data_IF_996430021210
#
_entry.id   IF_996430021210
#
_cell.length_a   1.000
_cell.length_b   1.000
_cell.length_c   1.000
_cell.angle_alpha   90.00
_cell.angle_beta   90.00
_cell.angle_gamma   90.00
#
_symmetry.space_group_name_H-M   'P 1'
#
loop_
_entity.id
_entity.type
_entity.pdbx_description
1 polymer ?
#
# COMPACT_ATOMS: atom_id res chain seq x y z
N UNK A 1 8.98 39.68 8.38
CA UNK A 1 8.49 38.10 8.63
C UNK A 1 9.98 37.21 8.47
N UNK A 2 10.24 36.35 9.80
CA UNK A 2 11.57 35.29 9.56
C UNK A 2 11.51 34.25 8.25
N UNK A 3 12.78 34.74 8.01
CA UNK A 3 12.80 33.42 6.58
C UNK A 3 13.09 32.70 7.29
N UNK A 4 12.11 31.71 6.89
CA UNK A 4 12.24 30.30 7.14
C UNK A 4 13.53 29.72 6.29
N UNK A 5 14.32 28.81 7.30
CA UNK A 5 15.60 28.16 6.71
C UNK A 5 15.75 27.08 6.53
N UNK A 6 15.27 26.11 5.52
CA UNK A 6 15.42 24.76 5.16
C UNK A 6 16.62 24.33 5.07
N UNK A 7 17.17 23.45 6.08
CA UNK A 7 18.52 22.70 6.17
C UNK A 7 18.71 22.00 4.89
N UNK A 8 19.52 22.29 3.89
CA UNK A 8 19.76 21.19 3.19
C UNK A 8 21.13 20.33 3.37
N UNK A 9 20.83 18.95 2.41
CA UNK A 9 22.05 18.10 2.47
C UNK A 9 23.10 18.18 2.46
N UNK A 10 24.31 18.48 2.48
CA UNK A 10 25.67 18.93 2.13
C UNK A 10 25.65 18.89 0.28
N UNK A 11 25.10 17.25 0.00
CA UNK A 11 25.20 17.15 -1.55
C UNK A 11 24.32 18.06 -2.16
N UNK A 12 22.75 18.33 -1.96
CA UNK A 12 21.82 19.37 -2.44
C UNK A 12 22.06 20.48 -2.67
N UNK A 13 23.03 21.18 -1.77
CA UNK A 13 23.48 22.29 -1.30
C UNK A 13 24.83 22.83 -2.13
N UNK A 14 25.44 21.83 -2.45
CA UNK A 14 27.05 21.37 -3.50
C UNK A 14 26.03 21.51 -5.01
N UNK A 15 25.20 21.01 -5.14
CA UNK A 15 24.74 20.64 -6.41
C UNK A 15 24.33 21.81 -6.97
N UNK A 16 23.33 22.88 -5.86
CA UNK A 16 22.91 24.19 -6.21
C UNK A 16 23.99 25.06 -6.26
N UNK A 17 25.36 25.14 -5.73
CA UNK A 17 26.34 25.82 -5.48
C UNK A 17 26.62 25.81 -7.14
N UNK A 18 26.91 24.48 -7.41
CA UNK A 18 27.62 24.78 -8.90
C UNK A 18 26.95 24.57 -9.38
N UNK A 19 25.48 24.67 -10.10
CA UNK A 19 24.79 25.38 -11.11
C UNK A 19 25.20 26.44 -10.66
N UNK A 20 24.64 27.21 -9.67
CA UNK A 20 24.71 28.70 -9.92
C UNK A 20 26.16 29.00 -10.14
N UNK A 21 27.27 28.62 -9.96
CA UNK A 21 28.51 29.09 -10.07
C UNK A 21 29.12 28.98 -12.15
N UNK A 22 27.84 27.81 -12.64
CA UNK A 22 28.11 28.36 -14.10
C UNK A 22 27.09 28.98 -14.46
N UNK A 23 25.95 29.89 -13.65
CA UNK A 23 25.51 31.12 -14.70
C UNK A 23 24.24 30.62 -14.69
N UNK A 24 23.72 29.48 -13.97
CA UNK A 24 22.14 28.86 -13.73
C UNK A 24 21.43 29.09 -12.80
N UNK A 25 20.39 29.56 -12.68
CA UNK A 25 19.45 29.73 -11.70
C UNK A 25 18.75 27.91 -11.35
N UNK A 26 19.06 27.74 -10.14
CA UNK A 26 18.91 26.35 -9.42
C UNK A 26 18.23 25.99 -8.50
N UNK A 27 17.09 25.28 -7.73
CA UNK A 27 16.23 25.69 -6.53
C UNK A 27 16.18 23.96 -6.46
N UNK A 28 16.01 23.76 -4.82
CA UNK A 28 15.46 22.29 -4.65
C UNK A 28 13.78 22.53 -4.51
N UNK A 29 13.06 21.68 -5.12
CA UNK A 29 11.59 21.78 -5.38
C UNK A 29 10.88 20.50 -4.79
N UNK A 30 9.20 21.13 -5.01
CA UNK A 30 8.46 19.96 -4.64
C UNK A 30 8.49 19.02 -3.57
N UNK A 31 8.24 17.51 -3.69
CA UNK A 31 8.45 16.77 -2.34
C UNK A 31 9.14 17.62 -1.04
N UNK A 32 10.52 17.73 -1.65
CA UNK A 32 11.51 17.61 -0.41
C UNK A 32 11.02 19.40 0.03
N UNK A 33 10.65 20.50 -0.21
CA UNK A 33 10.18 21.68 -0.06
C UNK A 33 8.88 21.50 1.01
N UNK A 34 7.45 20.72 0.43
CA UNK A 34 6.63 20.63 1.49
C UNK A 34 7.38 19.85 3.01
N UNK A 35 7.62 18.71 2.54
CA UNK A 35 8.23 17.79 3.89
C UNK A 35 9.02 18.76 4.92
N UNK A 36 9.87 19.63 4.61
CA UNK A 36 10.88 20.19 5.31
C UNK A 36 9.78 21.39 6.25
N UNK A 37 8.69 21.64 5.17
CA UNK A 37 8.23 22.71 5.95
C UNK A 37 6.98 22.47 7.26
N UNK A 38 6.64 20.57 6.80
CA UNK A 38 6.11 20.25 7.96
C UNK A 38 6.92 19.57 8.54
N UNK A 39 8.30 20.50 8.97
CA UNK A 39 9.05 19.62 10.06
C UNK A 39 9.34 18.12 9.70
N UNK A 40 9.49 17.27 8.75
CA UNK A 40 9.37 16.03 8.16
C UNK A 40 10.58 15.79 7.51
N UNK A 41 11.87 14.78 7.87
CA UNK A 41 12.83 14.48 7.01
C UNK A 41 12.38 13.82 5.44
N UNK A 42 12.91 15.02 4.50
CA UNK A 42 12.67 14.44 3.19
C UNK A 42 13.41 13.26 2.80
N UNK A 43 12.72 12.26 1.87
CA UNK A 43 13.35 11.08 1.25
C UNK A 43 14.19 11.16 0.20
N UNK A 44 13.79 12.29 -0.27
CA UNK A 44 14.74 12.64 -1.87
C UNK A 44 15.03 13.93 -1.57
N UNK A 45 15.96 14.58 -2.80
CA UNK A 45 15.56 15.84 -3.09
C UNK A 45 16.17 16.32 -4.59
N UNK A 46 14.84 16.85 -5.05
CA UNK A 46 15.18 16.99 -6.41
C UNK A 46 15.61 18.17 -6.98
N UNK A 47 15.90 18.71 -7.73
CA UNK A 47 16.72 19.87 -7.95
C UNK A 47 16.27 20.46 -9.44
N UNK A 48 15.71 22.14 -9.53
CA UNK A 48 15.33 21.83 -10.93
C UNK A 48 15.96 23.35 -10.79
N UNK A 49 16.45 23.66 -12.77
CA UNK A 49 17.42 24.54 -12.86
C UNK A 49 16.80 25.13 -14.20
N UNK A 50 17.32 26.38 -14.41
CA UNK A 50 17.53 26.89 -15.84
C UNK A 50 18.55 26.21 -16.87
N UNK A 51 19.55 25.40 -16.51
CA UNK A 51 20.40 24.54 -17.12
C UNK A 51 19.85 23.22 -18.47
N UNK A 52 20.25 23.53 -19.45
CA UNK A 52 19.64 22.17 -20.01
C UNK A 52 20.67 20.80 -20.12
N UNK A 53 19.71 19.98 -20.10
CA UNK A 53 20.19 18.50 -19.77
C UNK A 53 21.80 18.06 -20.48
N UNK A 54 22.36 18.59 -21.07
CA UNK A 54 23.76 18.59 -22.00
C UNK A 54 24.47 19.85 -21.26
N UNK A 55 24.09 21.05 -20.76
CA UNK A 55 25.03 21.35 -19.72
C UNK A 55 24.81 20.99 -18.47
N UNK A 56 23.65 20.30 -17.71
CA UNK A 56 23.89 20.15 -16.74
C UNK A 56 24.58 18.56 -16.80
N UNK A 57 25.00 17.87 -17.87
CA UNK A 57 25.27 16.66 -18.11
C UNK A 57 27.37 16.66 -18.42
N UNK A 58 27.26 18.11 -18.98
CA UNK A 58 28.94 18.83 -19.12
C UNK A 58 28.92 19.09 -17.49
N UNK A 59 28.59 20.26 -16.76
CA UNK A 59 29.09 19.86 -15.48
C UNK A 59 29.01 19.29 -14.50
N UNK A 60 28.66 17.92 -14.54
CA UNK A 60 28.72 17.00 -13.98
C UNK A 60 29.45 15.83 -14.28
N UNK A 61 30.09 15.64 -15.78
CA UNK A 61 31.04 14.55 -16.33
C UNK A 61 31.81 14.22 -15.76
N UNK A 62 32.33 14.37 -14.42
CA UNK A 62 33.22 13.72 -13.88
C UNK A 62 32.22 12.81 -12.56
N UNK A 63 31.09 13.03 -12.37
CA UNK A 63 30.16 12.21 -11.55
C UNK A 63 29.33 10.72 -12.19
N UNK A 64 29.23 9.95 -11.51
CA UNK A 64 28.30 8.84 -12.15
C UNK A 64 26.57 9.72 -12.97
N UNK A 65 26.35 9.20 -13.22
CA UNK A 65 25.41 9.96 -14.23
C UNK A 65 23.98 9.15 -14.65
N UNK A 66 23.02 9.32 -14.40
CA UNK A 66 21.70 8.62 -15.01
C UNK A 66 20.91 9.37 -16.13
N UNK A 67 20.93 8.91 -17.43
CA UNK A 67 20.15 9.66 -18.69
C UNK A 67 19.47 9.43 -19.11
N UNK A 68 18.54 8.07 -18.30
CA UNK A 68 17.20 7.81 -19.01
C UNK A 68 16.05 9.00 -19.08
N UNK A 69 15.98 9.94 -17.80
CA UNK A 69 15.57 11.17 -17.89
C UNK A 69 15.56 12.00 -19.07
N UNK A 70 16.86 11.88 -19.76
CA UNK A 70 17.27 13.01 -20.07
C UNK A 70 16.26 13.94 -21.22
N UNK A 71 16.07 13.09 -22.23
CA UNK A 71 15.00 13.30 -23.43
C UNK A 71 13.78 14.51 -22.55
N UNK A 72 13.28 13.91 -21.01
CA UNK A 72 12.38 14.87 -20.81
C UNK A 72 12.96 16.06 -19.81
N UNK A 73 14.10 16.40 -20.10
CA UNK A 73 14.44 17.50 -19.09
C UNK A 73 15.03 16.74 -17.47
N UNK A 74 15.31 15.46 -17.34
CA UNK A 74 15.94 15.27 -16.07
C UNK A 74 17.19 14.30 -16.26
N UNK A 75 18.30 15.00 -15.86
CA UNK A 75 19.63 14.28 -15.37
C UNK A 75 19.96 13.49 -14.21
N UNK A 76 20.01 12.70 -13.51
CA UNK A 76 19.87 11.72 -12.38
C UNK A 76 21.95 12.40 -12.03
N UNK A 77 22.70 12.69 -10.86
CA UNK A 77 23.73 12.93 -10.31
C UNK A 77 23.49 11.85 -9.04
N UNK A 78 24.86 11.14 -9.33
CA UNK A 78 24.93 10.02 -8.13
C UNK A 78 26.04 10.59 -7.27
N UNK A 79 25.49 11.05 -5.79
CA UNK A 79 26.79 11.05 -5.08
C UNK A 79 26.40 10.53 -3.70
N UNK A 80 28.02 9.74 -3.51
CA UNK A 80 27.72 9.08 -1.96
C UNK A 80 26.55 8.10 -2.34
N UNK A 81 26.88 7.47 -3.28
CA UNK A 81 25.66 6.35 -3.58
C UNK A 81 24.21 6.57 -3.79
N UNK A 82 23.66 7.88 -3.57
CA UNK A 82 22.80 8.61 -3.78
C UNK A 82 22.44 9.45 -5.15
N UNK A 83 21.06 8.49 -5.88
CA UNK A 83 20.69 9.71 -6.85
C UNK A 83 20.16 10.90 -6.41
N UNK A 84 20.44 12.19 -7.29
CA UNK A 84 20.03 13.43 -6.92
C UNK A 84 19.39 13.43 -8.64
N UNK A 85 17.90 14.07 -8.77
CA UNK A 85 17.17 14.33 -10.11
C UNK A 85 17.54 16.17 -10.57
N UNK A 86 18.27 16.34 -11.33
CA UNK A 86 18.24 17.82 -11.43
C UNK A 86 17.19 17.82 -13.14
N UNK A 87 16.17 18.61 -13.02
CA UNK A 87 15.48 18.71 -14.04
C UNK A 87 15.69 20.06 -14.01
N UNK A 88 15.29 20.25 -15.87
CA UNK A 88 15.62 21.45 -16.66
C UNK A 88 14.13 21.89 -16.46
N UNK A 89 13.95 23.52 -16.06
CA UNK A 89 12.93 24.29 -16.25
C UNK A 89 11.78 24.13 -17.64
N UNK A 90 10.85 23.16 -17.42
CA UNK A 90 9.88 23.10 -18.69
C UNK A 90 8.63 23.47 -18.56
N UNK A 91 7.84 24.01 -19.99
CA UNK A 91 6.55 23.43 -20.28
C UNK A 91 6.71 22.41 -20.77
N UNK A 92 5.38 22.11 -20.09
CA UNK A 92 4.67 20.69 -20.71
C UNK A 92 3.71 21.07 -22.02
N UNK A 93 3.97 20.59 -23.34
CA UNK A 93 3.04 20.65 -24.24
C UNK A 93 1.63 19.66 -23.93
N UNK A 94 0.82 19.87 -25.50
CA UNK A 94 -0.31 19.13 -25.23
C UNK A 94 0.06 17.51 -25.21
N UNK A 95 -1.24 16.81 -24.08
CA UNK A 95 -0.77 15.46 -24.18
C UNK A 95 -1.81 14.72 -24.43
N UNK A 96 -1.72 13.74 -25.90
CA UNK A 96 -2.29 13.22 -26.41
C UNK A 96 -2.97 12.05 -25.84
N UNK A 97 -1.66 11.35 -25.18
CA UNK A 97 -1.95 10.11 -24.19
C UNK A 97 -2.00 9.79 -22.80
N UNK A 98 -2.77 11.28 -22.28
CA UNK A 98 -2.79 11.86 -21.11
C UNK A 98 -1.92 11.32 -19.73
N UNK A 99 -0.84 11.02 -20.47
CA UNK A 99 1.09 10.49 -19.68
C UNK A 99 1.96 11.28 -19.95
N UNK A 100 2.22 11.69 -21.79
CA UNK A 100 3.19 12.34 -21.96
C UNK A 100 3.58 13.37 -22.71
N UNK A 101 3.65 14.59 -22.27
CA UNK A 101 3.43 15.79 -23.62
C UNK A 101 4.29 15.59 -24.90
N UNK A 102 3.68 15.20 -25.50
CA UNK A 102 4.00 15.44 -27.02
C UNK A 102 5.35 16.20 -27.53
N UNK A 103 5.67 17.41 -26.73
CA UNK A 103 6.76 18.08 -26.78
C UNK A 103 6.71 18.56 -25.43
N UNK A 104 8.36 18.94 -25.05
CA UNK A 104 8.68 19.46 -24.00
C UNK A 104 9.63 20.28 -24.26
N UNK A 105 8.74 22.03 -24.10
CA UNK A 105 9.54 23.04 -24.22
C UNK A 105 10.35 23.64 -23.15
N UNK A 106 12.06 23.52 -23.33
CA UNK A 106 12.69 24.25 -22.10
C UNK A 106 12.56 25.50 -22.15
N UNK A 107 12.30 25.96 -20.68
CA UNK A 107 12.10 27.77 -20.48
C UNK A 107 13.33 27.96 -19.44
N UNK A 108 13.28 29.45 -19.45
CA UNK A 108 14.48 30.24 -18.67
C UNK A 108 13.80 30.26 -17.30
N UNK A 109 12.12 30.70 -16.95
CA UNK A 109 11.82 30.83 -15.82
C UNK A 109 11.36 29.59 -15.13
N UNK A 110 11.60 30.17 -13.49
CA UNK A 110 11.36 29.18 -12.61
C UNK A 110 9.67 28.72 -12.52
N UNK A 111 9.05 29.98 -12.95
CA UNK A 111 7.50 30.02 -12.74
C UNK A 111 6.84 28.99 -13.43
N UNK A 112 7.05 29.33 -14.88
CA UNK A 112 6.57 28.14 -15.77
C UNK A 112 6.90 26.96 -15.33
N UNK A 113 8.04 26.54 -14.72
CA UNK A 113 8.18 25.01 -14.10
C UNK A 113 7.37 25.12 -13.16
N UNK A 114 7.31 25.75 -12.03
CA UNK A 114 5.97 25.71 -10.86
C UNK A 114 4.73 25.51 -11.30
N UNK A 115 4.37 26.30 -12.55
CA UNK A 115 2.59 26.44 -12.59
C UNK A 115 2.54 25.04 -13.58
N UNK A 116 3.18 24.28 -14.09
CA UNK A 116 2.95 22.92 -14.83
C UNK A 116 2.52 21.45 -13.75
N UNK A 117 2.88 21.87 -11.97
CA UNK A 117 3.22 21.16 -11.26
C UNK A 117 1.79 20.81 -10.73
N UNK A 118 1.56 19.28 -9.95
CA UNK A 118 0.03 18.88 -9.65
C UNK A 118 -0.28 19.58 -8.76
N UNK A 119 0.09 20.10 -7.53
CA UNK A 119 -0.43 20.45 -6.61
C UNK A 119 0.27 21.54 -5.60
N UNK A 120 -0.36 22.70 -5.81
CA UNK A 120 0.39 23.64 -4.57
C UNK A 120 1.35 23.63 -4.31
N UNK A 121 1.50 22.56 -2.90
CA UNK A 121 1.88 22.22 -1.62
C UNK A 121 3.39 21.56 -2.44
N UNK A 122 3.14 20.74 -3.38
CA UNK A 122 4.46 20.63 -4.66
C UNK A 122 5.14 21.26 -5.61
N UNK A 123 4.70 22.89 -5.34
CA UNK A 123 4.83 24.25 -6.77
C UNK A 123 5.34 25.05 -6.12
N UNK A 124 6.41 24.55 -4.39
CA UNK A 124 7.02 25.53 -3.94
C UNK A 124 8.61 25.08 -4.56
N UNK A 125 9.46 26.28 -4.35
CA UNK A 125 10.90 25.72 -4.53
C UNK A 125 11.71 26.48 -3.32
N UNK A 126 12.75 26.30 -3.09
CA UNK A 126 14.09 27.04 -2.05
C UNK A 126 15.12 26.50 -2.25
N UNK A 127 15.83 28.47 -2.23
CA UNK A 127 17.23 28.34 -2.23
C UNK A 127 17.92 29.21 -1.20
N UNK A 128 19.07 28.66 -0.64
CA UNK A 128 19.71 29.73 0.46
C UNK A 128 19.73 30.86 0.00
N UNK A 129 19.34 32.10 0.65
CA UNK A 129 19.63 33.34 0.59
C UNK A 129 18.22 34.12 0.07
N UNK A 130 17.59 33.29 -0.42
CA UNK A 130 15.97 34.01 -1.09
C UNK A 130 15.09 33.25 -0.66
N UNK A 131 15.54 31.74 0.42
CA UNK A 131 14.03 31.52 0.69
C UNK A 131 13.15 30.97 0.46
N UNK A 132 12.16 30.37 0.71
CA UNK A 132 10.60 29.54 0.11
C UNK A 132 10.13 30.84 -1.21
N UNK A 133 10.22 30.37 -2.67
CA UNK A 133 9.34 30.87 -3.41
C UNK A 133 8.01 29.96 -3.55
N UNK A 134 7.08 30.50 -3.26
CA UNK A 134 5.38 30.16 -3.60
C UNK A 134 4.61 31.00 -4.44
N UNK A 135 4.63 30.18 -5.63
CA UNK A 135 3.41 31.41 -5.82
C UNK A 135 2.22 31.11 -6.74
N UNK A 136 1.82 30.08 -6.11
CA UNK A 136 0.50 29.10 -5.79
C UNK A 136 -0.43 29.18 -4.55
N UNK A 137 0.50 29.70 -3.63
CA UNK A 137 0.01 29.87 -2.19
C UNK A 137 -0.51 28.13 -1.51
N UNK A 138 1.16 27.19 -1.78
CA UNK A 138 1.17 26.25 -1.56
C UNK A 138 1.74 26.49 0.00
N UNK A 139 2.00 27.37 0.47
CA UNK A 139 2.24 27.68 2.32
C UNK A 139 0.97 27.60 2.69
N UNK A 140 0.13 28.09 1.94
CA UNK A 140 -1.31 28.66 2.97
C UNK A 140 -2.02 27.39 2.91
N UNK A 141 -1.65 26.42 1.61
CA UNK A 141 -2.77 25.47 1.58
C UNK A 141 -1.82 24.16 2.40
N UNK A 142 -0.77 24.62 2.87
CA UNK A 142 -0.13 23.65 3.51
C UNK A 142 -0.59 23.61 5.29
N UNK A 143 -0.69 24.91 5.35
CA UNK A 143 -0.82 25.03 6.79
C UNK A 143 -2.51 24.88 7.26
N UNK A 144 -3.47 24.96 6.14
CA UNK A 144 -4.72 24.52 6.08
C UNK A 144 -5.20 22.61 6.13
N UNK A 145 -3.69 22.03 5.44
CA UNK A 145 -3.83 20.98 5.35
C UNK A 145 -5.05 20.54 3.73
N UNK A 146 -4.58 21.50 3.22
CA UNK A 146 -5.51 21.09 1.73
C UNK A 146 -4.75 20.74 0.53
N UNK A 147 -5.22 19.60 -0.02
CA UNK A 147 -4.60 19.31 -1.52
C UNK A 147 -5.77 20.48 -2.36
N UNK A 148 -4.55 21.08 -3.46
CA UNK A 148 -5.36 22.05 -4.28
C UNK A 148 -4.27 21.87 -5.68
N UNK A 149 -5.09 21.54 -6.71
CA UNK A 149 -4.22 21.50 -8.16
C UNK A 149 -4.33 22.99 -8.31
N UNK A 150 -2.62 23.21 -9.08
CA UNK A 150 -2.16 24.42 -9.57
C UNK A 150 -2.83 24.66 -10.60
N UNK A 151 -3.28 26.08 -10.63
CA UNK A 151 -4.19 26.40 -11.83
C UNK A 151 -5.88 25.65 -11.96
N UNK A 152 -6.15 25.36 -12.65
CA UNK A 152 -7.36 24.92 -13.45
C UNK A 152 -7.26 23.24 -13.37
N UNK A 153 -8.12 22.84 -12.04
CA UNK A 153 -8.40 21.27 -11.65
C UNK A 153 -8.82 20.47 -13.16
N UNK A 154 -9.59 20.71 -13.52
CA UNK A 154 -10.20 19.87 -15.19
C UNK A 154 -9.12 20.04 -15.64
N UNK A 155 -8.19 21.11 -15.98
CA UNK A 155 -7.19 20.83 -17.15
C UNK A 155 -6.03 20.30 -16.38
N UNK A 156 -5.46 20.52 -15.66
CA UNK A 156 -4.17 19.43 -14.58
C UNK A 156 -4.71 18.02 -14.94
N UNK A 157 -6.16 17.34 -14.55
CA UNK A 157 -6.54 16.06 -14.70
C UNK A 157 -6.51 15.45 -16.26
N UNK A 158 -7.07 16.45 -17.32
CA UNK A 158 -7.07 16.45 -18.34
C UNK A 158 -5.24 15.97 -19.37
N UNK A 159 -4.53 16.57 -17.98
CA UNK A 159 -3.08 16.16 -19.06
C UNK A 159 -2.60 15.03 -18.27
N UNK A 160 -2.80 14.42 -17.15
CA UNK A 160 -2.50 13.21 -16.77
C UNK A 160 -3.18 12.69 -15.63
N UNK A 161 -4.14 11.75 -15.99
CA UNK A 161 -5.16 11.04 -15.34
C UNK A 161 -5.02 10.85 -13.69
N UNK A 162 -3.71 10.70 -13.90
CA UNK A 162 -3.27 9.49 -12.62
C UNK A 162 -2.55 10.72 -11.77
N UNK A 163 -2.95 12.17 -11.46
CA UNK A 163 -3.26 13.27 -10.98
C UNK A 163 -4.01 12.89 -9.48
N UNK A 164 -5.50 12.63 -10.30
CA UNK A 164 -6.29 12.48 -9.62
C UNK A 164 -6.49 11.27 -8.83
N UNK A 165 -5.19 10.00 -8.57
CA UNK A 165 -4.89 9.34 -7.94
C UNK A 165 -3.98 9.71 -6.66
N UNK A 166 -2.68 10.08 -7.34
CA UNK A 166 -1.84 11.26 -6.74
C UNK A 166 -2.47 12.17 -5.51
N UNK A 167 -3.84 12.89 -6.13
CA UNK A 167 -4.81 13.67 -4.98
C UNK A 167 -5.13 12.44 -3.86
N UNK A 168 -5.51 11.73 -3.90
CA UNK A 168 -6.20 10.49 -2.98
C UNK A 168 -4.79 10.10 -2.11
N UNK A 169 -3.61 10.21 -2.56
CA UNK A 169 -2.64 9.45 -2.34
C UNK A 169 -1.94 10.35 -1.10
N UNK A 170 -2.25 11.83 -1.44
CA UNK A 170 -1.28 12.95 -0.78
C UNK A 170 -2.30 13.29 0.01
N UNK A 171 -3.52 13.21 -0.05
CA UNK A 171 -5.24 13.66 0.66
C UNK A 171 -4.67 12.28 2.08
N UNK A 172 -4.25 11.04 1.85
CA UNK A 172 -3.98 10.14 2.87
C UNK A 172 -2.88 10.19 3.88
N UNK A 173 -1.86 10.71 2.97
CA UNK A 173 -0.35 10.35 3.37
C UNK A 173 -0.38 11.71 4.10
N UNK A 174 -1.07 12.61 4.03
CA UNK A 174 -0.88 14.13 4.78
C UNK A 174 -2.08 14.28 5.65
N UNK A 175 -2.81 13.41 5.52
CA UNK A 175 -3.98 13.51 6.14
C UNK A 175 -4.49 15.25 5.62
N UNK A 176 -4.29 14.89 4.63
CA UNK A 176 -5.52 16.47 4.52
C UNK A 176 -6.34 16.09 3.75
N UNK A 177 -7.26 17.26 3.69
CA UNK A 177 -8.44 17.49 2.52
C UNK A 177 -8.05 18.22 1.09
N UNK A 178 -9.05 17.41 -0.10
CA UNK A 178 -9.29 17.92 -0.92
C UNK A 178 -9.52 19.43 -1.16
N UNK A 179 -9.11 20.39 -1.57
CA UNK A 179 -9.72 21.62 -2.28
C UNK A 179 -11.21 21.47 -2.84
N UNK A 180 -12.75 22.00 -2.68
CA UNK A 180 -13.60 21.50 -3.37
C UNK A 180 -13.97 21.58 -4.58
N UNK A 181 -12.98 22.28 -5.18
CA UNK A 181 -12.91 22.60 -6.63
C UNK A 181 -11.81 21.20 -7.37
N UNK A 182 -10.78 20.88 -6.86
CA UNK A 182 -9.91 19.86 -7.07
C UNK A 182 -10.99 18.72 -7.01
N UNK A 183 -11.28 18.37 -5.78
CA UNK A 183 -12.62 17.29 -5.54
C UNK A 183 -13.64 16.99 -6.73
N UNK A 184 -13.91 17.81 -6.75
CA UNK A 184 -15.39 17.95 -7.71
C UNK A 184 -14.86 17.76 -9.38
N UNK A 185 -13.66 18.15 -10.07
CA UNK A 185 -12.79 17.62 -11.12
C UNK A 185 -12.13 16.44 -10.97
N UNK A 186 -12.03 16.01 -10.03
CA UNK A 186 -11.40 14.65 -9.77
C UNK A 186 -12.38 13.65 -10.25
N UNK A 187 -13.83 14.00 -9.22
CA UNK A 187 -14.90 12.90 -9.57
C UNK A 187 -15.52 12.95 -10.56
N UNK A 188 -15.11 14.22 -11.38
CA UNK A 188 -16.01 14.53 -12.79
C UNK A 188 -15.11 13.72 -13.76
N UNK A 189 -13.49 13.81 -13.39
CA UNK A 189 -12.51 13.09 -14.51
C UNK A 189 -12.11 11.23 -14.24
N UNK A 190 -12.75 10.92 -12.89
CA UNK A 190 -12.81 9.76 -12.62
C UNK A 190 -12.90 8.46 -13.65
N UNK A 191 -13.23 8.39 -14.65
CA UNK A 191 -13.10 7.28 -15.35
C UNK A 191 -11.99 7.59 -16.56
N UNK A 192 -11.37 8.66 -16.35
CA UNK A 192 -10.27 8.50 -17.36
C UNK A 192 -8.70 7.84 -16.44
N UNK A 193 -8.88 7.46 -15.61
CA UNK A 193 -8.39 6.46 -14.78
C UNK A 193 -8.32 5.66 -15.83
N UNK A 194 -8.99 5.06 -16.34
CA UNK A 194 -9.14 3.63 -16.99
C UNK A 194 -8.14 3.16 -18.41
N UNK A 195 -7.75 4.46 -18.54
CA UNK A 195 -6.72 4.69 -19.84
C UNK A 195 -5.29 5.08 -18.88
N UNK A 196 -5.35 4.65 -17.58
CA UNK A 196 -3.74 4.86 -17.11
C UNK A 196 -3.43 3.49 -17.29
N UNK A 197 -1.97 3.42 -17.33
CA UNK A 197 -1.24 2.03 -16.91
C UNK A 197 -1.56 1.09 -15.64
N UNK A 198 -1.76 -0.25 -15.83
CA UNK A 198 -2.35 -0.86 -14.52
C UNK A 198 -1.11 -0.50 -13.31
N UNK A 199 0.28 -0.45 -13.54
CA UNK A 199 1.59 -0.74 -12.94
C UNK A 199 1.45 1.30 -11.82
N UNK A 200 0.97 2.13 -12.41
CA UNK A 200 1.13 3.28 -12.25
C UNK A 200 -0.13 3.60 -11.40
N UNK A 201 -1.17 2.93 -11.55
CA UNK A 201 -2.81 2.84 -11.00
C UNK A 201 -2.34 1.84 -9.49
N UNK A 202 -1.58 0.98 -9.35
CA UNK A 202 -1.43 -0.11 -8.72
C UNK A 202 -0.39 0.89 -7.47
N UNK A 203 0.71 1.56 -8.47
CA UNK A 203 1.91 2.54 -7.59
C UNK A 203 1.15 3.27 -6.50
N UNK A 204 0.38 4.13 -6.73
CA UNK A 204 -0.58 5.14 -6.38
C UNK A 204 -1.63 4.49 -5.13
N UNK A 205 -2.28 3.63 -5.61
CA UNK A 205 -3.23 2.77 -4.68
C UNK A 205 -2.37 2.21 -3.27
N UNK A 206 -1.68 1.57 -3.84
CA UNK A 206 -0.64 1.06 -2.74
C UNK A 206 0.23 1.96 -2.05
N UNK A 207 0.22 3.01 -2.27
CA UNK A 207 0.49 4.09 -1.66
C UNK A 207 -0.39 4.46 -1.03
N UNK A 208 -1.52 4.68 -1.38
CA UNK A 208 -2.85 5.31 -0.75
C UNK A 208 -3.42 4.63 0.47
N UNK A 209 -3.08 3.28 0.47
CA UNK A 209 -3.74 2.05 1.01
C UNK A 209 -3.04 1.59 2.50
N UNK A 210 -1.11 1.73 2.35
CA UNK A 210 -0.54 2.03 3.48
C UNK A 210 -0.02 3.72 4.39
N UNK A 211 -1.04 4.41 4.02
CA UNK A 211 -1.20 5.76 4.26
C UNK A 211 -1.70 5.77 5.54
N UNK A 212 -1.00 6.85 6.34
CA UNK A 212 -2.36 6.85 7.88
C UNK A 212 -3.49 7.37 7.60
N UNK A 213 -4.16 8.32 6.88
CA UNK A 213 -5.03 8.66 6.39
C UNK A 213 -5.82 7.82 5.29
N UNK A 214 -5.88 6.79 4.99
CA UNK A 214 -6.50 5.74 4.36
C UNK A 214 -7.74 5.93 4.34
N UNK A 215 -8.06 5.30 5.23
CA UNK A 215 -9.82 4.81 6.06
C UNK A 215 -10.45 6.23 5.66
N UNK A 216 -9.57 7.11 5.88
CA UNK A 216 -10.67 8.68 5.89
C UNK A 216 -10.52 8.85 4.49
N UNK A 217 -9.51 8.67 3.66
CA UNK A 217 -9.61 9.50 2.33
C UNK A 217 -10.56 8.04 1.25
N UNK A 218 -10.51 7.09 1.71
CA UNK A 218 -11.46 5.95 0.81
C UNK A 218 -12.97 6.81 1.56
N UNK A 219 -13.15 6.53 2.82
CA UNK A 219 -14.72 6.87 3.06
C UNK A 219 -15.55 8.25 2.53
N UNK A 220 -14.14 9.34 2.20
CA UNK A 220 -14.43 10.78 1.69
C UNK A 220 -14.71 10.61 0.47
N UNK A 221 -14.00 9.78 -0.46
CA UNK A 221 -14.02 10.05 -2.07
C UNK A 221 -14.16 8.23 -2.94
N UNK A 222 -14.37 7.96 -2.14
CA UNK A 222 -14.99 6.48 -2.69
C UNK A 222 -15.04 6.47 -3.96
N UNK A 223 -16.22 7.25 -4.43
CA UNK A 223 -17.21 7.35 -5.76
C UNK A 223 -16.00 7.61 -6.83
N UNK A 224 -14.69 8.57 -6.49
CA UNK A 224 -13.27 8.74 -7.15
C UNK A 224 -12.43 7.86 -7.50
N UNK A 225 -12.14 6.35 -6.42
CA UNK A 225 -11.69 5.37 -6.79
C UNK A 225 -12.35 4.42 -7.32
N UNK A 226 -13.72 4.35 -7.48
CA UNK A 226 -14.44 3.29 -8.35
C UNK A 226 -14.09 3.25 -9.66
N UNK A 227 -13.23 4.70 -9.90
CA UNK A 227 -12.94 5.11 -11.69
C UNK A 227 -11.29 4.20 -11.58
N UNK A 228 -10.57 4.10 -10.43
CA UNK A 228 -9.65 3.04 -10.42
C UNK A 228 -9.87 1.44 -10.76
N UNK A 229 -10.86 0.98 -9.52
CA UNK A 229 -11.32 0.11 -9.54
C UNK A 229 -13.20 -0.51 -9.36
N UNK A 230 -13.09 -0.26 -10.33
CA UNK A 230 -14.80 -0.19 -10.63
C UNK A 230 -15.71 -1.25 -9.70
N UNK A 231 -14.68 -2.31 -9.15
CA UNK A 231 -15.60 -3.46 -8.31
C UNK A 231 -16.00 -2.49 -7.17
N UNK A 232 -15.45 -1.76 -6.56
CA UNK A 232 -16.09 -0.89 -5.86
C UNK A 232 -17.12 -0.01 -5.74
N UNK A 233 -17.48 0.44 -6.94
CA UNK A 233 -18.74 0.75 -7.32
C UNK A 233 -20.29 -0.01 -6.43
N UNK A 234 -20.66 -0.79 -6.53
CA UNK A 234 -21.25 -1.24 -5.93
C UNK A 234 -21.25 -1.69 -4.23
N UNK A 235 -20.09 -1.06 -3.49
CA UNK A 235 -20.03 -1.64 -2.23
C UNK A 235 -20.84 -0.10 -1.89
N UNK A 236 -20.81 1.16 -2.86
CA UNK A 236 -20.94 2.17 -2.34
C UNK A 236 -22.27 2.31 -1.67
N UNK A 237 -23.16 3.04 -0.55
CA UNK A 237 -24.14 2.64 -0.48
C UNK A 237 -25.15 1.27 -0.30
N UNK A 238 -24.58 0.16 -0.52
CA UNK A 238 -24.65 -1.19 -0.47
C UNK A 238 -25.23 -1.16 1.21
N UNK A 239 -26.40 -1.17 1.97
CA UNK A 239 -26.75 -1.48 3.21
C UNK A 239 -26.38 -2.45 3.42
N UNK A 240 -25.72 -2.93 4.76
CA UNK A 240 -25.60 -4.12 5.45
C UNK A 240 -26.78 -4.36 6.90
N UNK A 241 -28.25 -4.36 6.51
CA UNK A 241 -29.35 -3.99 7.37
C UNK A 241 -28.96 -4.99 8.36
N UNK A 242 -29.14 -5.09 9.80
CA UNK A 242 -28.83 -6.41 10.78
C UNK A 242 -27.92 -5.39 12.39
N UNK A 243 -27.71 -6.50 12.79
CA UNK A 243 -27.45 -5.91 14.33
C UNK A 243 -26.16 -5.08 14.52
N UNK A 244 -25.08 -5.82 13.28
CA UNK A 244 -23.76 -6.06 13.55
C UNK A 244 -23.10 -4.65 13.05
N UNK A 245 -23.55 -4.12 11.36
CA UNK A 245 -23.13 -2.91 11.07
C UNK A 245 -23.76 -2.29 11.38
N UNK A 246 -22.83 -0.67 11.83
CA UNK A 246 -23.21 0.62 11.30
C UNK A 246 -22.90 1.51 10.24
N UNK A 247 -22.57 1.02 8.93
CA UNK A 247 -22.00 1.26 7.95
C UNK A 247 -22.51 0.15 6.74
N UNK A 248 -22.45 0.73 5.44
CA UNK A 248 -22.86 0.56 3.94
C UNK A 248 -21.40 -0.52 3.79
N UNK A 249 -21.68 -1.43 2.90
CA UNK A 249 -20.27 -1.79 2.60
C UNK A 249 -18.66 -1.14 2.02
N UNK A 250 -18.97 -0.37 2.30
CA UNK A 250 -17.75 0.69 1.23
C UNK A 250 -16.98 1.15 2.54
N UNK A 251 -18.27 2.10 3.32
CA UNK A 251 -17.41 3.08 4.93
C UNK A 251 -17.04 1.33 5.50
N UNK A 252 -17.53 0.68 5.91
CA UNK A 252 -17.27 -0.74 6.73
C UNK A 252 -15.52 -0.86 6.17
N UNK A 253 -15.61 -1.13 5.09
CA UNK A 253 -14.40 -1.29 4.13
C UNK A 253 -13.25 -0.11 4.24
N UNK A 254 -13.65 0.54 4.39
CA UNK A 254 -12.78 2.06 4.58
C UNK A 254 -12.60 2.46 6.26
N UNK A 255 -13.03 1.91 6.99
CA UNK A 255 -13.07 1.67 8.70
C UNK A 255 -11.93 0.50 8.82
N UNK A 256 -12.23 -0.71 8.61
CA UNK A 256 -11.28 -1.75 8.38
C UNK A 256 -9.91 -0.75 8.27
N UNK A 257 -9.80 -0.78 6.87
CA UNK A 257 -8.16 -0.30 6.26
C UNK A 257 -7.67 0.77 7.49
N UNK A 258 -8.81 1.82 7.86
CA UNK A 258 -8.07 2.48 8.70
C UNK A 258 -7.79 2.43 9.92
N UNK A 259 -8.61 0.44 10.58
CA UNK A 259 -8.36 0.55 12.46
C UNK A 259 -7.04 -0.39 12.21
N UNK A 260 -6.13 -0.64 10.69
CA UNK A 260 -4.83 -1.83 10.75
C UNK A 260 -3.73 -1.32 11.72
N UNK A 261 -3.99 -2.10 12.25
CA UNK A 261 -2.28 -2.53 13.23
C UNK A 261 -1.31 -2.85 12.23
N UNK A 262 -0.52 -1.87 11.83
CA UNK A 262 0.48 -2.44 10.77
C UNK A 262 2.22 -2.86 11.82
N UNK A 263 2.27 -2.66 13.17
CA UNK A 263 3.09 -2.76 14.19
C UNK A 263 3.51 -4.24 13.68
N UNK A 264 4.66 -4.32 13.76
CA UNK A 264 5.22 -5.34 13.61
C UNK A 264 5.65 -6.19 12.47
N UNK A 265 5.05 -5.75 11.57
CA UNK A 265 4.79 -6.07 10.28
C UNK A 265 5.99 -5.15 9.26
N UNK A 266 6.80 -6.87 8.23
CA UNK A 266 7.39 -6.35 7.55
C UNK A 266 7.35 -5.47 6.22
N UNK A 267 7.40 -4.49 5.61
CA UNK A 267 7.20 -3.56 4.83
C UNK A 267 5.87 -4.55 3.24
N UNK A 268 6.22 -6.07 3.08
CA UNK A 268 5.65 -6.58 2.10
C UNK A 268 4.39 -7.15 3.24
N UNK A 269 4.43 -7.59 4.53
CA UNK A 269 3.07 -7.68 5.40
C UNK A 269 2.77 -6.81 5.47
N UNK A 270 2.73 -5.53 6.01
CA UNK A 270 1.76 -4.46 5.88
C UNK A 270 1.08 -4.02 4.41
N UNK A 271 1.81 -4.29 2.92
CA UNK A 271 0.93 -4.11 1.84
C UNK A 271 -0.11 -5.25 2.01
N UNK A 272 0.16 -6.63 2.06
CA UNK A 272 -0.61 -7.77 2.12
C UNK A 272 -2.37 -7.38 3.09
N UNK A 273 -1.88 -6.93 4.06
CA UNK A 273 -2.82 -6.81 5.29
C UNK A 273 -3.37 -5.21 5.03
N UNK A 274 -2.82 -4.29 3.92
CA UNK A 274 -3.86 -3.05 3.43
C UNK A 274 -5.02 -3.39 2.35
N UNK A 275 -3.98 -4.42 1.20
CA UNK A 275 -5.33 -4.70 0.59
C UNK A 275 -5.93 -6.11 0.76
N UNK A 276 -5.81 -6.68 1.64
CA UNK A 276 -6.50 -7.81 2.52
C UNK A 276 -7.67 -6.96 2.82
N UNK A 277 -7.89 -5.75 3.53
CA UNK A 277 -8.81 -4.95 3.96
C UNK A 277 -9.78 -4.08 3.05
N UNK A 278 -9.09 -3.93 2.45
CA UNK A 278 -9.36 -3.22 1.11
C UNK A 278 -10.16 -4.28 -0.04
N UNK A 279 -10.21 -5.55 -0.24
CA UNK A 279 -10.79 -6.19 -0.73
C UNK A 279 -11.67 -7.25 -0.08
N UNK A 280 -11.28 -7.58 1.13
CA UNK A 280 -11.87 -8.40 1.99
C UNK A 280 -13.60 -9.01 1.70
N UNK A 281 -14.45 -7.88 1.60
CA UNK A 281 -15.56 -7.65 1.72
C UNK A 281 -16.43 -7.20 -0.11
N UNK A 282 -15.56 -6.87 -1.33
CA UNK A 282 -15.68 -6.47 -2.16
C UNK A 282 -16.62 -7.48 -2.98
N UNK A 283 -17.27 -8.59 -2.56
CA UNK A 283 -18.43 -9.74 -3.04
C UNK A 283 -19.39 -9.67 -2.24
N UNK A 284 -19.84 -8.58 -1.11
CA UNK A 284 -20.88 -8.56 -0.47
C UNK A 284 -21.77 -8.21 -1.26
N UNK A 285 -21.86 -7.03 -2.09
CA UNK A 285 -22.89 -6.55 -2.97
C UNK A 285 -23.46 -8.47 -3.77
N UNK A 286 -22.64 -8.33 -5.08
CA UNK A 286 -23.26 -9.41 -5.59
C UNK A 286 -23.58 -10.85 -4.87
N UNK A 287 -23.21 -11.25 -3.36
CA UNK A 287 -23.58 -12.22 -2.90
C UNK A 287 -24.99 -11.75 -2.02
N UNK A 288 -25.55 -10.37 -1.73
CA UNK A 288 -26.62 -10.23 -1.02
C UNK A 288 -27.58 -10.93 -0.94
N UNK A 289 -28.24 -11.43 -0.17
CA UNK A 289 -29.90 -11.61 0.29
C UNK A 289 -30.41 -11.00 1.23
N UNK A 290 -31.75 -11.07 1.18
CA UNK A 290 -32.37 -9.95 2.39
C UNK A 290 -33.18 -11.40 3.19
N UNK A 291 -32.86 -11.91 3.96
CA UNK A 291 -34.02 -13.06 5.04
C UNK A 291 -35.65 -11.98 5.02
N UNK A 292 -36.61 -12.85 5.62
CA UNK A 292 -37.91 -12.51 5.57
C UNK A 292 -37.54 -11.59 7.03
N UNK A 293 -37.21 -11.29 7.96
CA UNK A 293 -36.64 -10.72 8.66
C UNK A 293 -36.26 -9.15 8.60
N UNK A 294 -36.02 -8.98 7.32
CA UNK A 294 -35.40 -7.68 6.81
C UNK A 294 -33.98 -7.51 6.64
N UNK A 295 -32.92 -8.59 7.62
CA UNK A 295 -31.54 -9.12 7.97
C UNK A 295 -31.16 -9.34 6.60
N UNK A 296 -29.98 -8.40 6.17
CA UNK A 296 -28.72 -8.88 4.92
C UNK A 296 -28.11 -10.46 5.47
N UNK A 297 -27.73 -11.22 4.22
CA UNK A 297 -27.10 -12.12 4.19
C UNK A 297 -26.30 -11.90 3.38
N UNK A 298 -25.31 -12.37 3.37
CA UNK A 298 -23.70 -11.93 2.00
C UNK A 298 -23.05 -13.95 2.08
N UNK A 299 -23.67 -15.10 1.95
CA UNK A 299 -23.30 -16.27 1.71
C UNK A 299 -22.64 -16.63 0.83
N UNK A 300 -21.25 -17.04 1.43
CA UNK A 300 -20.07 -17.48 -0.09
C UNK A 300 -19.55 -15.59 -0.04
N UNK A 301 -19.21 -15.22 -0.08
CA UNK A 301 -19.04 -13.28 -0.38
C UNK A 301 -16.91 -14.04 0.07
N UNK A 302 -16.83 -14.51 0.96
CA UNK A 302 -15.02 -14.55 1.19
C UNK A 302 -14.67 -15.51 -0.22
N UNK A 303 -15.23 -16.56 -0.49
CA UNK A 303 -14.92 -17.45 -1.87
C UNK A 303 -14.76 -16.24 -3.24
N UNK A 304 -15.96 -16.32 -3.35
CA UNK A 304 -16.16 -15.07 -4.27
C UNK A 304 -15.63 -13.88 -4.72
N UNK A 305 -15.04 -13.17 -3.27
CA UNK A 305 -14.11 -12.09 -2.90
C UNK A 305 -13.12 -12.23 -3.44
N UNK A 306 -12.35 -13.78 -2.69
CA UNK A 306 -10.61 -14.27 -3.39
C UNK A 306 -10.57 -14.24 -4.83
N UNK A 307 -11.99 -14.68 -5.71
CA UNK A 307 -11.72 -14.66 -7.15
C UNK A 307 -11.71 -13.17 -7.40
N UNK A 308 -12.43 -12.13 -7.15
CA UNK A 308 -12.46 -11.22 -7.53
C UNK A 308 -11.27 -10.32 -6.63
N UNK A 309 -10.95 -10.52 -5.90
CA UNK A 309 -9.22 -9.78 -5.38
C UNK A 309 -8.16 -10.30 -6.51
N UNK A 310 -8.11 -11.24 -6.63
CA UNK A 310 -7.23 -12.11 -7.36
C UNK A 310 -7.19 -11.38 -8.85
N UNK A 311 -8.13 -11.20 -9.62
CA UNK A 311 -8.92 -10.58 -10.90
C UNK A 311 -8.20 -9.19 -10.63
N UNK A 312 -8.99 -8.59 -9.65
CA UNK A 312 -8.49 -7.05 -9.58
C UNK A 312 -6.94 -6.72 -9.53
N UNK A 313 -6.14 -7.67 -8.44
CA UNK A 313 -4.64 -7.52 -8.27
C UNK A 313 -3.94 -8.25 -9.50
N UNK A 314 -4.48 -8.68 -10.49
CA UNK A 314 -3.79 -9.45 -11.35
C UNK A 314 -4.12 -8.73 -12.55
N UNK A 315 -5.11 -7.67 -12.74
CA UNK A 315 -4.79 -6.42 -13.55
C UNK A 315 -4.62 -5.26 -13.58
N UNK A 316 -4.11 -5.22 -12.34
CA UNK A 316 -3.00 -4.07 -11.69
C UNK A 316 -2.02 -4.74 -11.64
N UNK A 317 -2.15 -5.74 -12.05
CA UNK A 317 -0.08 -6.19 -11.65
C UNK A 317 0.70 -6.31 -10.83
N UNK A 318 -0.52 -6.03 -9.52
CA UNK A 318 0.25 -6.45 -8.44
C UNK A 318 1.20 -7.32 -8.52
N UNK A 319 2.56 -7.87 -7.48
CA UNK A 319 3.04 -8.76 -7.48
C UNK A 319 2.57 -9.80 -7.07
N UNK A 320 3.16 -10.95 -7.28
CA UNK A 320 2.83 -12.21 -6.90
C UNK A 320 2.67 -12.41 -5.31
N UNK A 321 3.85 -12.07 -4.70
CA UNK A 321 3.34 -12.63 -3.31
C UNK A 321 2.21 -11.71 -2.48
N UNK A 322 2.27 -10.27 -2.95
CA UNK A 322 0.77 -9.71 -2.66
C UNK A 322 -0.43 -10.51 -2.94
N UNK A 323 -0.54 -10.61 -4.51
CA UNK A 323 -1.66 -11.03 -4.94
C UNK A 323 -2.15 -12.43 -3.93
N UNK A 324 -0.99 -13.47 -3.54
CA UNK A 324 -0.94 -14.91 -2.51
C UNK A 324 -1.72 -14.72 -1.60
N UNK A 325 -0.79 -13.44 -1.07
CA UNK A 325 -1.28 -13.17 0.33
C UNK A 325 -2.39 -12.36 0.79
N UNK A 326 -3.16 -11.75 -0.32
CA UNK A 326 -4.32 -10.53 -0.10
C UNK A 326 -5.36 -11.87 -0.33
N UNK A 327 -5.37 -12.17 -1.51
CA UNK A 327 -6.18 -13.01 -1.53
C UNK A 327 -6.42 -14.59 -0.88
N UNK A 328 -5.56 -15.16 0.03
CA UNK A 328 -5.20 -15.74 0.84
C UNK A 328 -5.97 -15.13 2.08
N UNK A 329 -5.82 -14.37 2.47
CA UNK A 329 -6.76 -13.62 3.90
C UNK A 329 -8.09 -13.42 3.35
N UNK A 330 -7.86 -12.96 2.45
CA UNK A 330 -9.75 -12.68 1.90
C UNK A 330 -10.73 -13.54 2.03
N UNK A 331 -10.09 -14.98 0.98
CA UNK A 331 -10.53 -16.47 1.54
C UNK A 331 -10.90 -17.23 2.52
N UNK A 332 -10.37 -16.12 3.21
CA UNK A 332 -10.90 -16.61 4.83
C UNK A 332 -11.38 -16.03 6.28
N UNK A 333 -11.13 -14.70 5.86
CA UNK A 333 -11.27 -13.70 6.77
C UNK A 333 -12.71 -13.71 7.63
N UNK A 334 -13.70 -14.72 6.79
CA UNK A 334 -14.85 -14.57 7.61
C UNK A 334 -14.98 -15.54 8.02
N UNK A 335 -13.97 -16.74 8.20
CA UNK A 335 -14.07 -17.88 9.14
C UNK A 335 -14.30 -18.36 10.35
N UNK A 336 -14.15 -19.20 10.90
CA UNK A 336 -14.30 -19.50 12.51
C UNK A 336 -13.14 -19.71 12.75
N UNK A 337 -12.51 -19.10 13.83
CA UNK A 337 -10.88 -19.51 14.31
C UNK A 337 -10.98 -21.25 14.95
N UNK A 338 -9.61 -21.26 14.40
CA UNK A 338 -9.28 -23.05 15.44
C UNK A 338 -9.90 -23.03 16.43
N UNK A 339 -10.83 -23.88 17.07
CA UNK A 339 -10.27 -24.15 18.72
C UNK A 339 -9.70 -25.28 18.87
N UNK A 340 -8.93 -25.05 20.14
CA UNK A 340 -7.76 -26.20 20.71
C UNK A 340 -6.60 -26.89 19.89
N UNK A 341 -5.70 -27.25 20.71
CA UNK A 341 -3.98 -26.98 20.64
C UNK A 341 -4.34 -27.94 18.82
N UNK A 342 -5.22 -28.87 19.00
CA UNK A 342 -4.67 -29.77 17.75
C UNK A 342 -5.44 -29.22 16.65
N UNK A 343 -6.21 -28.55 16.25
CA UNK A 343 -6.74 -27.28 15.29
C UNK A 343 -5.84 -26.47 14.85
N UNK A 344 -5.00 -25.78 16.12
CA UNK A 344 -4.44 -24.54 16.15
C UNK A 344 -3.38 -24.98 15.28
N UNK A 345 -2.55 -26.39 15.75
CA UNK A 345 -1.47 -26.96 15.42
C UNK A 345 -1.59 -27.15 13.69
N UNK A 346 -2.77 -27.95 13.06
CA UNK A 346 -2.93 -28.19 11.82
C UNK A 346 -3.19 -26.62 11.26
N UNK A 347 -3.45 -25.46 11.41
CA UNK A 347 -3.69 -24.53 10.86
C UNK A 347 -2.57 -23.62 10.77
N UNK A 348 -1.24 -23.83 11.61
CA UNK A 348 -0.18 -23.50 11.90
C UNK A 348 0.91 -23.93 10.43
N UNK A 349 0.25 -25.61 10.78
CA UNK A 349 1.39 -26.83 9.59
C UNK A 349 0.67 -25.73 8.18
N UNK A 350 -0.89 -25.92 8.05
CA UNK A 350 -1.14 -25.19 6.98
C UNK A 350 -0.62 -24.23 6.15
N UNK A 351 -1.04 -23.37 7.08
CA UNK A 351 -0.65 -21.74 7.06
C UNK A 351 0.60 -20.88 7.30
N UNK A 352 1.10 -21.50 8.13
CA UNK A 352 2.18 -20.82 9.02
C UNK A 352 1.91 -19.98 9.71
N UNK A 353 2.68 -19.45 10.53
CA UNK A 353 2.11 -18.64 12.31
C UNK A 353 2.44 -16.90 11.46
N UNK A 354 3.38 -16.83 10.35
CA UNK A 354 3.14 -15.27 9.83
C UNK A 354 1.60 -15.06 9.13
N UNK A 355 1.03 -15.79 8.61
CA UNK A 355 -0.04 -15.62 7.56
C UNK A 355 -1.22 -15.47 8.89
N UNK A 356 -1.34 -16.77 9.85
CA UNK A 356 -2.12 -16.12 10.98
C UNK A 356 -1.95 -15.24 11.78
N UNK A 357 -1.24 -14.78 12.21
CA UNK A 357 -0.85 -13.18 12.77
C UNK A 357 -1.33 -12.37 11.96
N UNK A 358 -0.90 -12.18 10.34
CA UNK A 358 -2.22 -11.28 9.72
C UNK A 358 -3.13 -11.55 9.32
N UNK A 359 -4.11 -12.59 9.81
CA UNK A 359 -5.64 -13.08 9.61
C UNK A 359 -5.90 -12.30 11.29
N UNK A 360 -5.32 -12.27 12.26
CA UNK A 360 -5.72 -12.03 13.37
C UNK A 360 -5.39 -10.51 13.57
N UNK A 361 -4.78 -9.91 12.98
CA UNK A 361 -4.90 -8.35 12.29
C UNK A 361 -5.79 -7.75 11.46
N UNK A 362 -6.07 -8.45 10.48
CA UNK A 362 -7.13 -8.53 9.55
C UNK A 362 -8.64 -8.41 10.68
N UNK A 363 -9.25 -9.46 10.96
CA UNK A 363 -10.20 -9.77 11.96
C UNK A 363 -10.29 -8.88 13.26
N UNK A 364 -9.23 -8.33 13.49
CA UNK A 364 -9.11 -7.14 14.27
C UNK A 364 -9.76 -5.86 13.28
N UNK A 365 -9.35 -5.82 12.87
CA UNK A 365 -9.68 -4.66 12.10
C UNK A 365 -11.37 -4.54 11.54
N UNK A 366 -11.70 -5.62 11.15
CA UNK A 366 -12.97 -6.04 10.69
C UNK A 366 -14.11 -5.68 11.85
N UNK A 367 -13.61 -6.32 13.09
CA UNK A 367 -14.38 -6.15 14.43
C UNK A 367 -14.07 -4.66 14.64
N UNK A 368 -12.97 -3.81 14.55
CA UNK A 368 -13.45 -2.26 14.73
C UNK A 368 -13.91 -1.67 13.70
N UNK A 369 -14.21 -2.04 12.60
CA UNK A 369 -15.26 -1.22 11.71
C UNK A 369 -16.82 -1.70 11.74
N UNK A 370 -17.05 -2.99 13.11
CA UNK A 370 -18.68 -3.36 13.82
C UNK A 370 -18.92 -2.33 14.36
N UNK A 371 -20.20 -2.04 14.63
CA UNK A 371 -21.30 -1.58 15.84
C UNK A 371 -20.59 -2.06 17.12
N UNK A 372 -20.58 -1.13 17.75
CA UNK A 372 -19.69 -1.84 19.57
C UNK A 372 -20.61 -2.48 20.31
N UNK A 373 -21.36 -4.04 19.98
CA UNK A 373 -22.30 -4.54 20.48
C UNK A 373 -21.38 -5.72 21.42
N UNK A 374 -22.15 -6.63 22.34
CA UNK A 374 -21.57 -7.39 23.19
C UNK A 374 -21.05 -8.29 22.57
N UNK A 375 -21.49 -8.98 21.18
CA UNK A 375 -21.26 -10.06 20.39
C UNK A 375 -19.97 -9.59 19.57
N UNK A 376 -19.56 -8.45 19.45
CA UNK A 376 -18.31 -7.98 18.46
C UNK A 376 -17.10 -7.85 19.64
N UNK A 377 -17.43 -7.60 20.81
CA UNK A 377 -16.24 -7.51 22.27
C UNK A 377 -16.13 -8.85 21.98
N UNK A 378 -17.17 -9.71 22.12
CA UNK A 378 -16.77 -11.33 22.47
C UNK A 378 -16.25 -12.29 21.78
N UNK A 379 -16.18 -11.54 19.99
CA UNK A 379 -15.73 -12.27 18.69
C UNK A 379 -14.21 -11.29 19.21
N UNK A 380 -13.50 -10.75 19.01
CA UNK A 380 -12.62 -9.98 19.68
C UNK A 380 -11.94 -10.71 20.60
N UNK A 381 -12.47 -11.20 21.84
CA UNK A 381 -11.95 -11.77 23.17
C UNK A 381 -11.76 -12.96 22.37
N UNK A 382 -12.38 -13.95 21.28
CA UNK A 382 -11.77 -15.06 20.88
C UNK A 382 -10.71 -15.29 19.93
N UNK A 383 -10.26 -13.77 19.13
CA UNK A 383 -9.58 -13.98 18.36
C UNK A 383 -8.09 -13.40 19.31
N UNK A 384 -8.52 -12.63 20.50
CA UNK A 384 -7.26 -12.80 21.72
C UNK A 384 -6.85 -13.82 22.10
N UNK A 385 -7.90 -14.52 22.29
CA UNK A 385 -7.37 -15.96 23.18
C UNK A 385 -6.97 -16.84 22.00
N UNK A 386 -7.67 -16.91 20.86
CA UNK A 386 -6.61 -17.79 19.84
C UNK A 386 -5.17 -17.19 19.61
N UNK A 387 -5.17 -15.85 19.25
CA UNK A 387 -3.71 -15.63 18.86
C UNK A 387 -2.71 -15.60 19.78
N UNK A 388 -2.68 -15.37 21.25
CA UNK A 388 -2.13 -15.72 22.44
C UNK A 388 -1.93 -17.27 22.43
N UNK A 389 -2.98 -18.29 22.12
CA UNK A 389 -2.35 -19.95 22.06
C UNK A 389 -1.75 -20.54 21.05
N UNK A 390 -1.96 -19.79 19.72
CA UNK A 390 -1.43 -20.07 18.20
C UNK A 390 -0.07 -19.25 18.71
N UNK A 391 0.53 -18.30 19.43
CA UNK A 391 1.93 -17.59 19.41
C UNK A 391 2.46 -18.61 19.89
N UNK A 392 2.05 -19.17 21.31
CA UNK A 392 2.70 -20.52 22.21
C UNK A 392 3.20 -21.66 21.29
N UNK A 393 1.65 -21.87 21.00
CA UNK A 393 1.64 -23.31 19.75
C UNK A 393 2.96 -23.52 18.90
N UNK A 394 3.17 -21.86 18.08
CA UNK A 394 4.24 -21.83 17.03
C UNK A 394 5.33 -22.05 17.61
N UNK A 395 5.97 -21.35 18.81
CA UNK A 395 7.34 -21.75 19.67
C UNK A 395 7.50 -23.09 20.17
N UNK A 396 6.32 -23.91 20.84
CA UNK A 396 6.49 -25.06 21.61
C UNK A 396 6.43 -26.34 20.88
N UNK A 397 5.20 -25.98 20.05
CA UNK A 397 4.18 -27.11 19.32
C UNK A 397 5.34 -27.77 17.89
N UNK A 398 4.83 -28.86 18.09
CA UNK A 398 5.49 -29.37 16.79
C UNK A 398 4.18 -29.74 15.49
N UNK A 399 4.47 -28.69 14.49
CA UNK A 399 3.57 -28.44 13.52
C UNK A 399 4.52 -28.74 11.84
N UNK A 400 5.20 -29.02 12.19
CA UNK A 400 6.19 -29.39 10.87
C UNK A 400 7.38 -30.41 10.80
N UNK A 401 7.27 -30.89 9.57
CA UNK A 401 7.92 -32.15 9.49
C UNK A 401 9.65 -32.30 10.21
N UNK A 402 10.16 -30.90 10.18
CA UNK A 402 11.52 -30.82 10.67
C UNK A 402 11.41 -30.63 11.66
N UNK A 403 10.08 -30.47 12.46
CA UNK A 403 10.12 -30.71 14.27
C UNK A 403 9.78 -31.77 14.63
N UNK A 404 9.80 -33.08 14.27
CA UNK A 404 9.79 -34.17 14.52
C UNK A 404 10.97 -34.83 15.27
N UNK A 405 10.59 -35.46 15.98
CA UNK A 405 12.23 -35.87 16.74
C UNK A 405 12.78 -37.64 16.19
N UNK A 406 12.12 -37.36 14.73
CA UNK A 406 12.37 -38.56 13.90
C UNK A 406 12.57 -37.88 12.69
N UNK A 407 13.61 -38.65 11.50
CA UNK A 407 13.86 -37.93 10.79
C UNK A 407 13.47 -39.13 9.34
N UNK A 408 13.66 -38.86 8.23
CA UNK A 408 13.68 -39.75 6.84
C UNK A 408 14.79 -40.88 7.34
N UNK A 409 15.52 -41.46 7.57
CA UNK A 409 16.95 -42.03 7.90
C UNK A 409 16.50 -42.58 9.36
N UNK A 410 16.00 -42.41 10.01
CA UNK A 410 15.55 -43.14 11.39
C UNK A 410 14.44 -43.92 11.17
N UNK A 411 13.53 -43.67 9.65
CA UNK A 411 12.25 -44.32 9.57
C UNK A 411 12.85 -45.62 8.90
N UNK A 412 13.90 -45.12 7.64
CA UNK A 412 14.52 -46.29 6.92
C UNK A 412 15.95 -47.42 7.87
N UNK A 413 16.56 -47.06 8.72
CA UNK A 413 16.32 -48.05 9.56
C UNK A 413 15.30 -48.63 10.91
N UNK A 414 14.39 -47.93 10.76
CA UNK A 414 13.20 -48.91 11.53
C UNK A 414 12.49 -49.90 10.59
N UNK A 415 13.18 -49.95 9.27
CA UNK A 415 12.44 -50.95 7.95
C UNK A 415 11.76 -50.35 7.13
N UNK A 416 11.59 -49.21 7.05
CA UNK A 416 10.07 -48.23 5.79
C UNK A 416 11.38 -48.51 4.78
N UNK A 417 11.04 -48.90 3.61
CA UNK A 417 11.53 -48.46 2.54
C UNK A 417 11.64 -47.09 1.60
N UNK A 418 13.18 -46.87 1.30
CA UNK A 418 13.30 -46.20 0.73
C UNK A 418 12.60 -45.32 -0.78
N UNK A 419 12.01 -43.73 0.08
CA UNK A 419 11.48 -43.48 -1.70
C UNK A 419 9.86 -42.52 -0.97
N UNK A 420 8.94 -42.56 -1.74
CA UNK A 420 7.36 -42.14 -1.19
C UNK A 420 7.35 -42.19 -0.11
N UNK A 421 7.20 -43.46 0.25
CA UNK A 421 6.58 -43.80 1.43
C UNK A 421 6.72 -43.13 3.01
N UNK A 422 8.83 -43.30 2.72
CA UNK A 422 9.15 -41.82 4.04
C UNK A 422 8.22 -41.11 4.12
N UNK A 423 7.89 -40.01 3.46
CA UNK A 423 7.38 -38.91 3.17
C UNK A 423 6.00 -39.41 4.03
N UNK A 424 5.14 -40.23 3.28
CA UNK A 424 4.10 -40.50 3.98
C UNK A 424 3.75 -40.72 5.31
N UNK A 425 4.69 -41.79 5.61
CA UNK A 425 4.79 -41.81 7.09
C UNK A 425 5.28 -40.82 8.09
N UNK A 426 6.19 -39.92 7.59
CA UNK A 426 6.97 -38.60 8.47
C UNK A 426 5.01 -37.72 8.39
N UNK A 427 4.58 -37.67 7.43
CA UNK A 427 3.21 -36.94 7.55
C UNK A 427 2.14 -37.59 8.39
N UNK A 428 1.82 -38.85 8.55
CA UNK A 428 0.94 -39.92 9.51
C UNK A 428 1.72 -39.55 10.73
N UNK A 429 3.05 -39.50 10.97
CA UNK A 429 3.19 -39.30 12.55
C UNK A 429 3.08 -38.13 12.75
N UNK A 430 3.67 -36.81 12.10
CA UNK A 430 3.33 -35.46 12.40
C UNK A 430 1.78 -35.25 12.80
N UNK A 431 1.16 -35.81 11.80
CA UNK A 431 -0.63 -35.56 11.90
C UNK A 431 -1.01 -36.48 13.52
N UNK A 432 -0.36 -37.52 13.86
CA UNK A 432 -0.37 -38.02 15.22
C UNK A 432 0.11 -37.09 16.11
N UNK A 433 1.11 -36.76 16.15
CA UNK A 433 1.60 -35.93 17.42
C UNK A 433 0.59 -34.59 17.28
N UNK A 434 0.46 -33.99 16.23
CA UNK A 434 -0.41 -32.49 16.25
C UNK A 434 -1.98 -32.98 16.88
N UNK A 435 -2.29 -33.90 16.93
CA UNK A 435 -3.62 -34.70 17.36
C UNK A 435 -3.34 -34.90 18.67
N UNK A 436 -2.31 -35.06 19.17
CA UNK A 436 -2.12 -35.42 20.86
C UNK A 436 -1.89 -37.10 21.27
N UNK A 437 -1.89 -38.12 19.67
CA UNK A 437 -2.59 -39.37 20.02
C UNK A 437 -1.05 -39.75 20.47
N UNK A 438 0.34 -39.23 19.68
CA UNK A 438 2.10 -39.28 20.15
C UNK A 438 3.02 -38.50 20.14
N UNK A 439 3.26 -38.79 21.47
CA UNK A 439 4.15 -38.22 21.98
C UNK A 439 5.21 -37.20 20.82
N UNK A 440 6.21 -36.25 20.70
CA UNK A 440 7.13 -36.04 19.60
C UNK A 440 8.18 -36.33 20.48
N UNK A 441 9.06 -37.45 20.57
CA UNK A 441 9.57 -38.34 21.33
C UNK A 441 10.41 -39.60 20.01
N UNK A 442 11.05 -40.03 20.14
CA UNK A 442 12.25 -41.14 19.00
C UNK A 442 11.10 -42.17 19.56
N UNK A 443 11.18 -42.60 20.75
CA UNK A 443 11.11 -43.65 20.62
C UNK A 443 9.53 -43.79 20.69
N UNK A 444 8.71 -43.16 20.99
CA UNK A 444 7.22 -42.96 20.69
C UNK A 444 6.95 -43.25 19.41
N UNK A 445 7.14 -42.35 18.46
CA UNK A 445 7.20 -42.19 17.29
C UNK A 445 7.92 -43.52 16.40
N UNK A 446 8.81 -43.96 16.71
CA UNK A 446 9.15 -45.41 15.86
C UNK A 446 8.37 -46.64 16.54
N UNK A 447 7.81 -46.49 17.69
CA UNK A 447 7.27 -47.37 18.13
C UNK A 447 5.29 -47.19 17.65
N UNK A 448 4.91 -45.97 17.43
CA UNK A 448 3.52 -45.58 16.47
C UNK A 448 4.19 -45.79 14.92
N UNK A 449 5.08 -46.14 14.34
CA UNK A 449 5.24 -46.29 13.22
C UNK A 449 5.07 -47.71 13.19
N UNK A 450 5.15 -48.74 13.62
CA UNK A 450 4.45 -49.99 13.42
C UNK A 450 2.98 -50.10 13.85
N UNK A 451 2.65 -49.28 13.91
CA UNK A 451 0.85 -49.20 13.79
C UNK A 451 0.31 -48.75 12.91
N UNK A 452 1.30 -47.98 11.92
CA UNK A 452 0.80 -46.92 11.20
C UNK A 452 1.19 -47.38 9.49
#
# INVERSE_FOLDING_TARGET
MKREVIRLPHDALWLLQTLRAAGHSAYVVGGCVRDSLLGRTPGDWDICTSARPDQTRALFADRQLILTGARHGTVGVVLHGRPYEITTYRQDGDYRDHRHPETVRFVQDLAGDLARRDFTINAMAYAPGEGVIDLHGGRRDLAEGIIRCVGDPAARFAEDALRILRAMRFAARLEFTLDPATAAAALAACDTLQTVSAERIYAELDGLLAAPGAGATMDRYGAVLAGAVPEIAPCIGCGQPGRWHCYDVWRHTAAAVGALDLRGQDTRGARVLCWAAFLHDIAKPPCKTVGPDGAAHFRGHNQRGAQMARTILLRLKAPAYLVEGAVGLVAIHDAPLPVGDASILKALNRCGPVFLRRLCALKYADLDAHAPTVEVVSRRAEVSAFEARMTQLAKEGCYTIRQLAVNGSDLMDAGVRAGPEVGRKLHLLLRAVMEGRVPNTRDALLAALREL
#
